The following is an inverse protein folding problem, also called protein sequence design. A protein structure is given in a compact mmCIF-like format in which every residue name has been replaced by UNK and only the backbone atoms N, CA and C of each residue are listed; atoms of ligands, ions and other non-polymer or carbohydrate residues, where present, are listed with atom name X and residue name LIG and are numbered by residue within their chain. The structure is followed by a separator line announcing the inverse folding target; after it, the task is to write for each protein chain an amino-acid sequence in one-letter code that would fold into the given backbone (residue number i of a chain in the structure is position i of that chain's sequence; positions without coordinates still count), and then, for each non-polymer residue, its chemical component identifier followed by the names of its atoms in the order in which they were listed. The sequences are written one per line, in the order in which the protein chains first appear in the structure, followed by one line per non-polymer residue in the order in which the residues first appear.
data_IF_341303686906
#
_entry.id   IF_341303686906
#
_cell.length_a   1.000
_cell.length_b   1.000
_cell.length_c   1.000
_cell.angle_alpha   90.00
_cell.angle_beta   90.00
_cell.angle_gamma   90.00
#
_symmetry.space_group_name_H-M   'P 1'
#
loop_
_entity.id
_entity.type
_entity.pdbx_description
1 polymer ?
#
# COMPACT_ATOMS: atom_id res chain seq x y z
N UNK A 1 -35.95 -9.14 3.92
CA UNK A 1 -35.16 -10.09 4.54
C UNK A 1 -33.69 -9.82 4.25
N UNK A 2 -32.52 -10.38 4.49
CA UNK A 2 -30.78 -10.38 4.39
C UNK A 2 -30.40 -11.82 4.40
N UNK A 3 -29.44 -11.80 4.44
CA UNK A 3 -28.68 -13.10 4.58
C UNK A 3 -28.57 -13.97 4.05
N UNK A 4 -29.64 -13.86 2.85
CA UNK A 4 -29.05 -14.84 1.67
C UNK A 4 -27.77 -14.84 0.41
N UNK A 5 -27.95 -15.27 -0.44
CA UNK A 5 -26.49 -15.16 -1.46
C UNK A 5 -26.20 -14.03 -1.78
N UNK A 6 -24.95 -13.96 -1.27
CA UNK A 6 -24.31 -12.52 -1.65
C UNK A 6 -24.24 -11.89 -3.41
N UNK A 7 -24.27 -12.57 -3.96
CA UNK A 7 -24.58 -12.94 -5.44
C UNK A 7 -25.85 -12.33 -5.70
N UNK A 8 -27.05 -12.08 -5.13
CA UNK A 8 -28.12 -12.22 -5.09
C UNK A 8 -28.53 -10.08 -5.16
N UNK A 9 -29.28 -9.52 -6.12
CA UNK A 9 -28.87 -8.10 -6.16
C UNK A 9 -29.46 -7.23 -4.93
N UNK A 10 -30.40 -7.94 -4.48
CA UNK A 10 -30.84 -7.43 -3.06
C UNK A 10 -29.94 -7.53 -2.01
N UNK A 11 -29.06 -7.85 -1.67
CA UNK A 11 -27.97 -8.19 -0.97
C UNK A 11 -26.61 -7.45 -1.68
N UNK A 12 -26.57 -6.72 -2.30
CA UNK A 12 -25.43 -5.68 -2.77
C UNK A 12 -25.45 -4.50 -2.04
N UNK A 13 -24.83 -4.27 -0.85
CA UNK A 13 -24.23 -2.92 -0.44
C UNK A 13 -24.04 -1.77 -1.56
N UNK A 14 -23.92 -0.65 -1.50
CA UNK A 14 -23.50 0.48 -1.84
C UNK A 14 -22.44 0.99 -1.21
N UNK A 15 -21.12 1.45 -1.84
CA UNK A 15 -19.98 2.01 -0.89
C UNK A 15 -20.00 3.65 -1.96
N UNK A 16 -19.61 4.45 -1.44
CA UNK A 16 -19.42 5.94 -1.71
C UNK A 16 -18.28 6.37 -0.90
N UNK A 17 -17.28 7.22 -1.41
CA UNK A 17 -16.27 7.92 -1.39
C UNK A 17 -15.33 8.93 -2.10
N UNK A 18 -15.20 10.03 -0.78
CA UNK A 18 -14.41 11.45 -1.26
C UNK A 18 -13.78 11.79 -0.24
N UNK A 19 -12.59 12.40 -0.86
CA UNK A 19 -11.53 12.75 -0.05
C UNK A 19 -10.69 13.16 -0.61
N UNK A 20 -9.13 13.81 0.03
CA UNK A 20 -8.28 14.27 -0.76
C UNK A 20 -7.32 13.67 -1.25
N UNK A 21 -7.50 12.02 -0.48
CA UNK A 21 -6.62 10.60 -0.80
C UNK A 21 -7.04 9.95 -2.11
N UNK A 22 -8.70 10.69 -2.05
CA UNK A 22 -9.84 9.11 -2.90
C UNK A 22 -9.01 9.42 -4.29
N UNK A 23 -9.42 8.99 -4.94
CA UNK A 23 -8.79 9.71 -6.94
C UNK A 23 -10.26 9.78 -7.53
N UNK A 24 -10.50 11.35 -8.37
CA UNK A 24 -11.66 11.03 -8.78
C UNK A 24 -11.94 10.07 -9.81
N UNK A 25 -13.09 9.08 -10.09
CA UNK A 25 -13.10 7.97 -11.06
C UNK A 25 -15.03 7.81 -11.39
N UNK A 26 -15.72 8.66 -10.43
CA UNK A 26 -17.12 8.57 -10.67
C UNK A 26 -17.36 7.47 -9.90
N UNK A 27 -18.74 6.24 -11.28
CA UNK A 27 -19.12 5.60 -10.57
C UNK A 27 -17.98 4.30 -10.81
N UNK A 28 -17.81 3.42 -10.28
CA UNK A 28 -17.02 1.94 -10.49
C UNK A 28 -17.86 0.87 -10.89
N UNK A 29 -17.33 0.39 -11.14
CA UNK A 29 -18.18 -1.05 -11.68
C UNK A 29 -18.47 -2.70 -10.61
N UNK A 30 -16.96 -2.58 -9.84
CA UNK A 30 -16.96 -3.71 -9.36
C UNK A 30 -16.63 -3.24 -7.92
N UNK A 31 -16.64 -3.63 -6.52
CA UNK A 31 -15.75 -2.89 -5.26
C UNK A 31 -15.96 -4.11 -4.12
N UNK A 32 -15.10 -4.65 -3.87
CA UNK A 32 -15.67 -5.87 -3.06
C UNK A 32 -15.43 -5.92 -1.60
N UNK A 33 -16.46 -5.88 -0.59
CA UNK A 33 -16.33 -5.32 0.70
C UNK A 33 -15.02 -5.94 1.94
N UNK A 34 -14.26 -6.99 1.26
CA UNK A 34 -13.52 -7.99 1.87
C UNK A 34 -12.02 -6.46 1.82
N UNK A 35 -12.46 -5.86 0.44
CA UNK A 35 -11.18 -4.87 0.42
C UNK A 35 -11.06 -3.82 0.95
N UNK A 36 -12.02 -3.21 2.01
CA UNK A 36 -12.30 -1.76 2.57
C UNK A 36 -10.80 -2.03 3.58
N UNK A 37 -10.52 -2.92 4.07
CA UNK A 37 -9.62 -2.98 5.31
C UNK A 37 -8.46 -2.50 4.27
N UNK A 38 -7.93 -2.74 3.25
CA UNK A 38 -7.19 -2.32 2.36
C UNK A 38 -6.75 -1.08 1.86
N UNK A 39 -7.91 -0.35 0.92
CA UNK A 39 -8.38 0.56 1.01
C UNK A 39 -8.03 1.98 1.81
N UNK A 40 -8.48 0.92 3.65
CA UNK A 40 -8.05 1.88 4.16
C UNK A 40 -6.49 2.25 4.56
N UNK A 41 -6.13 1.29 4.70
CA UNK A 41 -4.69 0.96 4.75
C UNK A 41 -3.66 1.75 3.66
N UNK A 42 -3.98 1.56 2.55
CA UNK A 42 -3.46 2.56 1.58
C UNK A 42 -3.90 4.48 2.30
N UNK A 43 -4.67 4.80 2.55
CA UNK A 43 -5.32 6.13 2.33
C UNK A 43 -4.47 6.82 4.01
N UNK A 44 -4.09 5.63 4.92
CA UNK A 44 -3.58 5.76 6.05
C UNK A 44 -1.98 5.68 5.88
N UNK A 45 -1.35 5.19 4.70
CA UNK A 45 -0.06 4.44 4.36
C UNK A 45 0.56 3.62 5.25
N UNK A 46 -0.39 2.55 5.64
CA UNK A 46 -0.07 1.29 6.52
C UNK A 46 -0.02 0.51 5.61
N UNK A 47 1.52 0.40 5.24
CA UNK A 47 1.98 -0.86 4.30
C UNK A 47 2.34 -2.10 4.92
N UNK A 48 1.92 -2.53 6.18
CA UNK A 48 2.21 -3.27 7.49
C UNK A 48 0.76 -4.06 7.53
N UNK A 49 -0.11 -4.64 6.94
CA UNK A 49 -1.78 -4.99 6.96
C UNK A 49 -1.43 -6.12 8.08
N UNK A 50 -2.66 -6.50 8.55
CA UNK A 50 -2.56 -7.30 9.29
C UNK A 50 -3.28 -9.27 8.35
N UNK A 51 -2.91 -10.43 8.47
CA UNK A 51 -3.19 -11.06 7.73
C UNK A 51 -4.57 -11.41 7.13
N UNK A 52 -5.05 -11.10 6.37
CA UNK A 52 -6.70 -10.61 5.77
C UNK A 52 -6.57 -11.32 4.33
N UNK A 53 -7.89 -11.49 3.59
CA UNK A 53 -8.08 -11.94 2.40
C UNK A 53 -8.37 -10.69 1.84
N UNK A 54 -8.36 -9.65 2.20
CA UNK A 54 -7.78 -8.24 0.65
C UNK A 54 -7.54 -8.56 -0.21
N UNK A 55 -7.58 -7.86 -1.34
CA UNK A 55 -6.41 -7.80 -2.31
C UNK A 55 -6.37 -5.97 -2.48
N UNK A 56 -4.91 -5.99 -2.26
CA UNK A 56 -4.27 -4.38 -2.40
C UNK A 56 -3.94 -4.20 -3.80
N UNK A 57 -4.20 -4.83 -4.74
CA UNK A 57 -4.06 -4.54 -6.08
C UNK A 57 -5.47 -4.40 -6.56
N UNK A 58 -6.52 -4.54 -6.27
CA UNK A 58 -7.74 -4.27 -6.29
C UNK A 58 -8.34 -2.79 -6.42
N UNK A 59 -7.96 -2.33 -5.01
CA UNK A 59 -8.01 -0.58 -4.29
C UNK A 59 -7.01 0.15 -4.59
N UNK A 60 -5.46 -0.17 -5.24
CA UNK A 60 -4.75 0.71 -5.72
C UNK A 60 -5.09 1.73 -6.76
N UNK A 61 -6.06 1.55 -7.72
CA UNK A 61 -6.95 2.40 -8.86
C UNK A 61 -7.71 3.36 -7.85
N UNK A 62 -8.08 3.06 -6.58
CA UNK A 62 -9.11 4.39 -5.81
C UNK A 62 -7.86 5.28 -5.46
N UNK A 63 -6.74 4.74 -4.93
CA UNK A 63 -5.86 6.37 -4.21
C UNK A 63 -5.34 7.37 -4.96
N UNK A 64 -5.29 8.11 -4.76
CA UNK A 64 -4.53 9.39 -5.17
C UNK A 64 -3.18 9.50 -5.45
N UNK A 65 -2.43 8.73 -4.36
CA UNK A 65 -1.02 8.56 -3.86
C UNK A 65 -0.69 7.17 -3.89
N UNK A 66 -0.91 6.41 -5.59
CA UNK A 66 -0.41 5.24 -5.86
C UNK A 66 0.85 5.09 -5.00
N UNK A 67 1.23 4.27 -3.96
CA UNK A 67 2.65 3.20 -3.52
C UNK A 67 3.23 3.08 -5.02
N UNK A 68 4.64 2.22 -4.88
CA UNK A 68 5.33 2.23 -5.52
C UNK A 68 5.28 0.55 -5.54
N UNK A 69 5.35 -0.07 -6.73
CA UNK A 69 4.88 -1.20 -6.88
C UNK A 69 5.67 -2.57 -5.69
N UNK A 70 6.61 -1.97 -5.16
CA UNK A 70 7.68 -2.75 -4.49
C UNK A 70 6.82 -2.66 -3.30
N UNK A 71 6.30 -1.37 -2.79
CA UNK A 71 5.29 -1.14 -1.63
C UNK A 71 3.95 -2.35 -1.73
N UNK A 72 3.47 -2.86 -2.91
CA UNK A 72 1.99 -3.14 -2.99
C UNK A 72 2.51 -4.54 -2.70
N UNK A 73 3.44 -4.85 -3.95
CA UNK A 73 3.79 -6.32 -3.32
C UNK A 73 4.31 -7.20 -2.06
N UNK A 74 5.18 -6.12 -1.57
CA UNK A 74 5.19 -6.29 0.32
C UNK A 74 3.57 -5.98 1.10
N UNK A 75 2.98 -5.41 0.58
CA UNK A 75 1.53 -5.29 1.49
C UNK A 75 0.76 -6.39 1.24
N UNK A 76 0.69 -7.16 -0.48
CA UNK A 76 0.20 -8.65 -0.36
C UNK A 76 0.70 -9.27 0.12
N UNK A 77 2.19 -9.67 0.15
CA UNK A 77 2.81 -10.82 0.87
C UNK A 77 2.53 -10.61 2.61
N UNK A 78 2.55 -9.55 3.42
CA UNK A 78 2.19 -9.29 4.77
C UNK A 78 0.76 -9.79 4.94
N UNK A 79 -0.43 -9.58 3.92
CA UNK A 79 -2.20 -9.75 3.85
C UNK A 79 -1.76 -11.53 4.17
N UNK A 80 -1.21 -11.72 3.10
CA UNK A 80 -1.21 -13.39 3.14
C UNK A 80 -0.23 -14.10 4.44
N UNK A 81 0.24 -13.50 5.28
CA UNK A 81 1.21 -14.16 6.50
C UNK A 81 2.53 -14.27 6.14
N UNK A 82 2.97 -13.74 4.90
CA UNK A 82 4.62 -14.19 4.70
C UNK A 82 5.34 -13.09 4.61
N UNK A 83 7.01 -13.60 4.97
CA UNK A 83 8.15 -12.61 5.41
C UNK A 83 7.86 -11.65 4.62
N UNK A 84 9.15 -10.50 4.75
CA UNK A 84 9.11 -9.47 3.91
C UNK A 84 9.74 -10.17 2.77
N UNK A 85 10.12 -9.41 1.69
CA UNK A 85 11.11 -9.37 0.74
C UNK A 85 12.07 -9.71 1.15
N UNK A 86 13.49 -10.69 0.94
CA UNK A 86 14.51 -10.58 1.86
C UNK A 86 15.52 -8.84 1.03
N UNK A 87 15.17 -8.11 0.17
CA UNK A 87 15.70 -7.00 -0.22
C UNK A 87 14.87 -5.44 -0.23
N UNK A 88 13.97 -5.76 0.37
CA UNK A 88 13.25 -4.38 0.43
C UNK A 88 13.81 -3.20 1.60
N UNK A 89 14.14 -3.76 2.54
CA UNK A 89 14.49 -3.16 3.68
C UNK A 89 16.08 -2.80 3.67
N UNK A 90 17.19 -3.81 2.55
CA UNK A 90 18.47 -3.37 2.00
C UNK A 90 18.61 -2.26 1.36
N UNK A 91 17.58 -1.93 0.46
CA UNK A 91 17.86 -0.78 -0.36
C UNK A 91 17.38 0.90 -0.26
N UNK A 92 17.18 0.83 1.16
CA UNK A 92 16.46 2.01 1.68
C UNK A 92 17.66 2.35 2.59
N UNK A 93 18.18 1.61 3.85
CA UNK A 93 19.19 1.22 4.21
C UNK A 93 20.36 1.98 3.43
N UNK A 94 20.80 1.21 2.75
CA UNK A 94 22.30 1.57 1.69
C UNK A 94 22.35 2.62 0.90
N UNK A 95 21.36 2.78 1.03
CA UNK A 95 21.06 4.31 -0.02
C UNK A 95 21.48 5.55 0.95
N UNK A 96 21.08 5.55 2.13
CA UNK A 96 21.34 6.52 2.59
C UNK A 96 22.71 6.51 3.66
N UNK A 97 23.25 4.93 3.47
CA UNK A 97 24.95 5.00 4.16
C UNK A 97 25.78 5.47 3.35
N UNK A 98 25.34 5.26 1.78
CA UNK A 98 26.47 5.26 1.09
C UNK A 98 26.56 7.15 0.62
N UNK A 99 25.69 7.48 1.06
CA UNK A 99 25.51 9.34 0.69
C UNK A 99 26.08 9.62 1.96
N UNK A 100 26.09 8.80 3.52
CA UNK A 100 26.75 9.23 4.51
C UNK A 100 27.98 9.09 4.37
N UNK A 101 28.64 8.01 3.94
CA UNK A 101 29.69 7.42 3.90
C UNK A 101 30.74 8.87 2.74
N UNK A 102 30.19 8.59 1.86
CA UNK A 102 30.52 9.71 0.90
C UNK A 102 30.94 10.95 1.52
N UNK A 103 29.56 11.93 2.19
CA UNK A 103 29.67 13.05 2.85
C UNK A 103 31.09 13.08 4.12
N UNK A 104 31.35 12.22 4.70
CA UNK A 104 32.20 11.46 6.09
C UNK A 104 33.40 11.52 5.20
N UNK A 105 33.57 11.37 4.01
CA UNK A 105 35.13 11.10 3.36
C UNK A 105 35.19 12.36 2.75
N UNK A 106 33.92 12.72 2.05
CA UNK A 106 34.17 14.40 1.43
C UNK A 106 34.72 15.57 2.83
N UNK A 107 33.98 15.67 3.86
CA UNK A 107 34.26 16.48 5.18
C UNK A 107 36.08 16.12 5.38
N UNK A 108 36.01 14.95 5.20
CA UNK A 108 37.64 14.05 5.77
C UNK A 108 38.88 14.79 5.24
N UNK A 109 38.28 14.67 3.49
CA UNK A 109 39.42 15.45 2.55
C UNK A 109 39.52 16.89 2.70
N UNK A 110 38.52 17.74 2.59
CA UNK A 110 37.93 19.06 2.99
C UNK A 110 38.89 19.68 4.61
N UNK A 111 39.13 18.59 5.39
CA UNK A 111 39.64 18.88 6.52
C UNK A 111 41.37 18.76 6.40
N UNK A 112 42.02 18.17 5.65
CA UNK A 112 43.40 17.93 5.38
C UNK A 112 43.82 18.64 4.23
N UNK A 113 42.80 19.55 3.67
CA UNK A 113 43.59 20.58 2.88
C UNK A 113 44.17 21.88 3.66
#
# INVERSE_FOLDING_TARGET
MHGYNNSEPDMHPFIVAMGPGIRNLGTVPVFYQVDVYALICLLLKIYKPNVVDSDVYRVAPFVKYLPSMDVLKQFDRYSKGLNSLSGASMMLVGSNVFLMLFLMFALQLFLRL
#
